data_IF_924352509569
#
_entry.id   IF_924352509569
#
_cell.length_a   1.000
_cell.length_b   1.000
_cell.length_c   1.000
_cell.angle_alpha   90.00
_cell.angle_beta   90.00
_cell.angle_gamma   90.00
#
_symmetry.space_group_name_H-M   'P 1'
#
loop_
_entity.id
_entity.type
_entity.pdbx_description
1 polymer ?
#
# COMPACT_ATOMS: atom_id res chain seq x y z
N UNK A 1 -52.69 -36.89 45.83
CA UNK A 1 -52.22 -36.37 46.66
C UNK A 1 -50.79 -36.34 46.13
N UNK A 2 -50.58 -35.00 45.36
CA UNK A 2 -49.30 -34.67 44.86
C UNK A 2 -48.48 -33.79 45.69
N UNK A 3 -47.02 -34.31 45.80
CA UNK A 3 -45.80 -33.52 46.05
C UNK A 3 -44.67 -34.36 46.05
N UNK A 4 -43.83 -34.34 45.06
CA UNK A 4 -42.15 -33.69 45.73
C UNK A 4 -41.62 -33.07 44.71
N UNK A 5 -41.42 -32.11 45.19
CA UNK A 5 -40.96 -30.85 44.64
C UNK A 5 -39.32 -31.23 45.38
N UNK A 6 -38.54 -31.57 44.88
CA UNK A 6 -36.93 -31.61 45.12
C UNK A 6 -36.11 -32.07 44.16
N UNK A 7 -36.39 -32.39 43.09
CA UNK A 7 -35.63 -32.52 41.71
C UNK A 7 -35.61 -31.31 41.00
N UNK A 8 -34.13 -31.40 40.34
CA UNK A 8 -34.10 -30.23 39.04
C UNK A 8 -34.05 -28.91 39.50
N UNK A 9 -33.53 -28.38 40.86
CA UNK A 9 -32.58 -27.24 40.90
C UNK A 9 -31.45 -27.29 40.21
N UNK A 10 -31.27 -28.36 39.23
CA UNK A 10 -29.34 -27.81 38.32
C UNK A 10 -29.62 -28.23 36.57
N UNK A 11 -30.42 -27.25 36.39
CA UNK A 11 -30.05 -26.41 35.44
C UNK A 11 -30.38 -25.02 35.93
N UNK A 12 -29.19 -24.23 36.13
CA UNK A 12 -27.99 -23.43 34.68
C UNK A 12 -29.13 -22.44 34.62
N UNK A 13 -29.34 -21.73 35.57
CA UNK A 13 -28.28 -20.28 35.63
C UNK A 13 -26.97 -20.68 34.34
N UNK A 14 -27.38 -20.32 33.35
CA UNK A 14 -26.55 -20.56 32.40
C UNK A 14 -26.85 -18.87 32.25
N UNK A 15 -26.42 -17.65 32.84
CA UNK A 15 -26.44 -16.50 32.52
C UNK A 15 -25.21 -16.15 31.80
N UNK A 16 -25.03 -15.33 30.74
CA UNK A 16 -24.10 -14.29 30.43
C UNK A 16 -22.76 -15.04 29.82
N UNK A 17 -22.94 -14.66 28.36
CA UNK A 17 -21.68 -14.03 27.39
C UNK A 17 -22.11 -14.41 25.92
N UNK A 18 -22.62 -13.37 25.57
CA UNK A 18 -22.58 -13.46 23.86
C UNK A 18 -21.19 -12.45 23.86
N UNK A 19 -20.41 -13.29 23.66
CA UNK A 19 -19.27 -12.91 23.53
C UNK A 19 -19.25 -12.04 22.30
N UNK A 20 -19.58 -10.93 22.23
CA UNK A 20 -18.89 -10.07 20.88
C UNK A 20 -17.73 -10.19 20.85
N UNK A 21 -17.36 -10.70 19.58
CA UNK A 21 -15.96 -11.57 19.09
C UNK A 21 -15.87 -10.31 18.35
N UNK A 22 -15.44 -9.29 18.89
CA UNK A 22 -14.69 -8.07 17.82
C UNK A 22 -13.64 -8.99 17.40
N UNK A 23 -13.61 -9.20 16.12
CA UNK A 23 -12.29 -10.10 15.84
C UNK A 23 -11.05 -8.75 15.70
N UNK A 24 -10.14 -9.12 16.71
CA UNK A 24 -9.35 -8.76 16.38
C UNK A 24 -8.51 -9.26 15.55
N UNK A 25 -9.18 -8.92 14.29
CA UNK A 25 -8.11 -9.34 13.35
C UNK A 25 -6.78 -8.67 13.43
N UNK A 26 -5.59 -9.29 12.89
CA UNK A 26 -4.33 -8.77 12.87
C UNK A 26 -4.54 -7.65 12.44
N UNK A 27 -3.57 -6.60 12.57
CA UNK A 27 -3.26 -5.34 11.76
C UNK A 27 -3.01 -5.93 10.27
N UNK A 28 -3.61 -5.48 9.35
CA UNK A 28 -2.79 -5.61 7.87
C UNK A 28 -1.63 -5.66 7.99
N UNK A 29 -0.54 -6.30 7.02
CA UNK A 29 1.00 -6.71 7.13
C UNK A 29 1.77 -6.25 5.96
N UNK A 30 2.03 -5.06 6.01
CA UNK A 30 2.87 -4.13 4.57
C UNK A 30 4.16 -5.00 4.41
N UNK A 31 5.29 -5.04 5.63
CA UNK A 31 6.48 -5.46 5.40
C UNK A 31 6.43 -6.32 4.61
N UNK A 32 7.48 -6.45 3.39
CA UNK A 32 8.52 -7.25 2.56
C UNK A 32 8.54 -6.25 1.30
N UNK A 33 9.21 -7.02 0.18
CA UNK A 33 9.64 -7.00 -0.72
C UNK A 33 8.31 -6.88 -2.25
N UNK A 34 8.29 -5.92 -2.97
CA UNK A 34 6.87 -5.56 -4.24
C UNK A 34 7.79 -5.47 -5.42
N UNK A 35 7.18 -6.12 -6.66
CA UNK A 35 7.55 -5.53 -7.97
C UNK A 35 5.93 -5.54 -8.45
N UNK A 36 6.16 -4.50 -8.99
CA UNK A 36 4.82 -3.94 -10.04
C UNK A 36 4.39 -4.87 -10.93
N UNK A 37 3.44 -5.32 -11.67
CA UNK A 37 3.45 -6.75 -11.88
C UNK A 37 1.84 -6.16 -13.24
N UNK A 38 1.45 -7.16 -13.99
CA UNK A 38 -0.02 -6.61 -15.02
C UNK A 38 -0.70 -7.08 -14.51
N UNK A 39 -2.09 -6.45 -14.19
CA UNK A 39 -3.48 -6.77 -14.53
C UNK A 39 -3.96 -6.88 -13.28
N UNK A 40 -5.26 -6.79 -13.21
CA UNK A 40 -6.06 -7.34 -11.91
C UNK A 40 -4.85 -8.74 -10.93
N UNK A 41 -4.62 -9.64 -12.09
CA UNK A 41 -4.25 -10.95 -11.44
C UNK A 41 -2.83 -10.99 -11.05
N UNK A 42 -2.31 -10.14 -11.05
CA UNK A 42 -0.86 -9.98 -10.58
C UNK A 42 0.12 -10.80 -10.93
N UNK A 43 -0.42 -10.83 -12.89
CA UNK A 43 0.93 -11.37 -13.71
C UNK A 43 2.38 -10.96 -13.77
N UNK A 44 3.48 -11.67 -13.61
CA UNK A 44 4.54 -11.53 -13.75
C UNK A 44 4.99 -11.37 -15.11
N UNK A 45 5.49 -9.64 -15.56
CA UNK A 45 5.46 -9.62 -16.88
C UNK A 45 6.23 -8.30 -17.37
N UNK A 46 6.63 -8.08 -18.27
CA UNK A 46 7.59 -6.61 -18.95
C UNK A 46 6.03 -5.84 -19.36
N UNK A 47 6.63 -4.48 -19.17
CA UNK A 47 5.85 -3.73 -20.32
C UNK A 47 4.44 -2.61 -19.50
N UNK A 48 5.09 -2.39 -18.34
CA UNK A 48 4.36 -1.27 -17.60
C UNK A 48 4.97 -0.08 -17.87
N UNK A 49 4.12 1.12 -18.00
CA UNK A 49 4.62 1.89 -17.88
C UNK A 49 6.02 2.70 -16.91
N UNK A 50 7.28 3.29 -17.31
CA UNK A 50 8.12 3.56 -16.78
C UNK A 50 7.89 3.32 -15.14
N UNK A 51 6.94 4.43 -15.19
CA UNK A 51 6.73 5.47 -13.31
C UNK A 51 6.07 4.14 -12.96
N UNK A 52 5.72 2.90 -13.30
CA UNK A 52 4.94 1.82 -12.33
C UNK A 52 5.56 0.67 -12.64
N UNK A 53 7.05 0.33 -13.52
CA UNK A 53 7.86 -0.47 -13.51
C UNK A 53 8.76 -0.10 -12.35
N UNK A 54 8.14 -0.96 -10.72
CA UNK A 54 8.73 -0.23 -9.43
C UNK A 54 9.03 -1.48 -8.78
N UNK A 55 10.21 -1.63 -7.68
CA UNK A 55 10.62 -2.29 -6.67
C UNK A 55 10.40 -1.49 -5.58
N UNK A 56 9.48 -1.88 -4.43
CA UNK A 56 9.23 -1.26 -3.41
C UNK A 56 9.67 -2.37 -2.35
N UNK A 57 10.36 -1.64 -0.97
CA UNK A 57 10.73 -2.52 0.27
C UNK A 57 10.28 -1.99 1.06
N UNK A 58 9.14 -2.60 1.75
CA UNK A 58 8.68 -2.11 3.18
C UNK A 58 8.91 -2.66 4.31
N UNK A 59 9.92 -1.80 5.52
CA UNK A 59 10.01 -2.39 6.99
C UNK A 59 9.25 -2.10 7.77
N UNK A 60 8.91 -2.46 9.03
CA UNK A 60 8.65 -2.31 10.39
C UNK A 60 9.95 -1.19 11.04
N UNK A 61 9.62 -0.29 11.21
CA UNK A 61 10.63 1.19 11.07
C UNK A 61 10.70 1.02 12.97
N UNK A 62 9.41 0.66 13.72
CA UNK A 62 9.33 0.31 15.14
C UNK A 62 8.59 -0.60 15.51
N UNK A 63 9.19 -2.12 15.85
CA UNK A 63 8.14 -3.26 16.26
C UNK A 63 7.48 -3.02 17.32
N UNK A 64 8.21 -2.43 18.29
CA UNK A 64 7.43 -2.40 19.92
C UNK A 64 6.68 -1.21 19.93
N UNK A 65 6.37 -0.13 19.32
CA UNK A 65 4.91 0.14 19.39
C UNK A 65 3.78 -0.57 19.33
N UNK A 66 2.37 0.17 19.97
CA UNK A 66 1.54 -0.15 19.61
C UNK A 66 1.01 -0.27 18.20
N UNK A 67 1.40 1.07 17.22
CA UNK A 67 0.77 0.79 16.52
C UNK A 67 2.24 0.78 15.38
N UNK A 68 2.79 0.10 13.86
CA UNK A 68 3.94 -0.11 13.83
C UNK A 68 3.84 1.07 12.63
N UNK A 69 5.54 1.56 12.89
CA UNK A 69 5.79 2.94 11.76
C UNK A 69 6.07 1.95 10.97
N UNK A 70 5.55 2.30 9.07
CA UNK A 70 6.40 1.95 8.13
C UNK A 70 7.50 2.86 7.97
N UNK A 71 8.35 2.34 7.17
CA UNK A 71 9.21 2.86 6.62
C UNK A 71 9.74 1.86 4.71
N UNK A 72 9.00 2.41 3.70
CA UNK A 72 9.45 2.09 2.28
C UNK A 72 10.38 2.78 1.56
N UNK A 73 11.00 2.26 0.95
CA UNK A 73 12.29 2.35 -0.04
C UNK A 73 12.06 2.15 -1.24
N UNK A 74 11.58 3.02 -2.69
CA UNK A 74 11.32 2.97 -3.29
C UNK A 74 12.22 3.12 -4.54
N UNK A 75 11.84 1.89 -5.98
CA UNK A 75 13.08 2.53 -6.52
C UNK A 75 12.57 2.60 -8.27
N UNK A 76 12.58 3.11 -9.20
CA UNK A 76 12.05 3.00 -10.20
C UNK A 76 13.38 3.60 -11.02
N UNK A 77 13.49 3.54 -12.60
CA UNK A 77 14.40 3.99 -13.31
C UNK A 77 13.86 5.08 -14.08
N UNK A 78 12.56 5.27 -14.26
CA UNK A 78 11.82 6.61 -14.85
C UNK A 78 12.04 7.63 -14.07
N UNK A 79 12.82 7.89 -13.14
CA UNK A 79 13.20 9.19 -12.64
C UNK A 79 14.98 9.69 -12.03
N UNK A 80 15.24 8.90 -12.05
CA UNK A 80 16.77 8.95 -12.41
C UNK A 80 17.15 7.41 -11.30
N UNK A 81 17.97 6.89 -11.42
CA UNK A 81 18.48 5.39 -10.87
C UNK A 81 19.07 5.61 -9.70
N UNK A 82 18.19 5.72 -8.18
CA UNK A 82 18.23 6.32 -6.97
C UNK A 82 17.10 5.59 -6.17
N UNK A 83 17.19 5.01 -4.87
CA UNK A 83 16.26 4.26 -4.07
C UNK A 83 15.71 5.94 -3.50
N UNK A 84 14.53 5.79 -3.34
CA UNK A 84 13.76 7.19 -2.15
C UNK A 84 13.22 6.45 -1.11
N UNK A 85 13.88 7.18 0.01
CA UNK A 85 12.50 6.18 1.20
C UNK A 85 12.02 7.20 1.95
N UNK A 86 11.01 6.77 2.40
CA UNK A 86 9.61 7.54 2.97
C UNK A 86 8.98 7.17 4.34
N UNK A 87 8.27 7.86 4.94
CA UNK A 87 7.82 7.22 6.42
C UNK A 87 6.18 6.68 5.75
N UNK A 88 6.14 5.43 6.30
CA UNK A 88 4.37 5.16 6.18
C UNK A 88 3.42 5.86 6.80
N UNK A 89 2.25 6.27 6.26
CA UNK A 89 0.88 6.40 7.67
C UNK A 89 -0.01 5.47 7.61
N UNK A 90 -0.65 5.09 8.33
CA UNK A 90 -2.00 4.25 8.54
C UNK A 90 -2.52 4.95 8.58
N UNK A 91 -3.94 4.75 7.47
CA UNK A 91 -5.26 5.31 7.31
C UNK A 91 -6.01 4.20 7.30
N UNK A 92 -6.65 3.52 8.49
CA UNK A 92 -7.54 2.27 8.60
C UNK A 92 -6.72 1.05 8.05
N UNK A 93 -7.28 0.53 6.94
CA UNK A 93 -6.25 -0.58 6.15
C UNK A 93 -5.61 -0.31 4.72
N UNK A 94 -5.64 1.14 4.94
CA UNK A 94 -4.68 2.10 4.03
C UNK A 94 -2.96 2.16 4.45
N UNK A 95 -2.14 1.80 3.71
CA UNK A 95 -0.68 2.56 3.95
C UNK A 95 -0.29 3.76 3.00
N UNK A 96 -0.01 4.85 3.38
CA UNK A 96 0.43 5.81 2.37
C UNK A 96 1.69 6.57 2.65
N UNK A 97 2.39 6.65 1.63
CA UNK A 97 3.84 6.61 1.59
C UNK A 97 3.64 8.50 0.41
N UNK A 98 4.65 9.30 1.26
CA UNK A 98 4.83 10.14 0.32
C UNK A 98 6.65 10.59 -0.07
N UNK A 99 6.62 9.61 -0.99
CA UNK A 99 8.54 9.54 -1.47
C UNK A 99 8.85 11.32 -1.99
N UNK A 100 9.39 11.85 -1.32
CA UNK A 100 10.17 13.68 -1.94
C UNK A 100 11.69 13.14 -2.18
N UNK A 101 12.11 13.27 -3.98
CA UNK A 101 13.32 13.34 -4.31
C UNK A 101 13.85 14.46 -4.73
N UNK A 102 14.69 15.64 -3.81
CA UNK A 102 15.09 16.18 -4.10
C UNK A 102 15.53 16.81 -6.05
N UNK A 103 15.49 18.11 -6.13
CA UNK A 103 16.39 18.44 -7.85
C UNK A 103 17.75 18.10 -7.57
N UNK A 104 17.72 17.44 -8.86
CA UNK A 104 19.48 17.37 -9.09
C UNK A 104 20.26 18.28 -9.99
N UNK A 105 21.00 18.88 -9.90
CA UNK A 105 21.43 19.90 -10.48
C UNK A 105 22.83 19.31 -11.18
N UNK A 106 23.04 19.09 -11.80
CA UNK A 106 24.65 18.65 -12.36
C UNK A 106 25.36 19.16 -14.22
N UNK A 107 26.80 19.21 -14.23
CA UNK A 107 26.85 19.54 -15.67
C UNK A 107 26.37 18.63 -16.63
N UNK A 108 26.06 17.52 -16.33
CA UNK A 108 25.56 16.44 -17.72
C UNK A 108 23.72 17.01 -17.29
N UNK A 109 23.46 17.67 -16.82
CA UNK A 109 21.72 17.99 -16.85
C UNK A 109 21.37 18.40 -15.65
N UNK A 110 19.83 18.62 -16.00
CA UNK A 110 18.82 18.60 -14.98
C UNK A 110 17.41 17.39 -14.66
N UNK A 111 17.80 17.24 -13.60
CA UNK A 111 16.39 16.78 -13.13
C UNK A 111 15.55 17.44 -11.98
N UNK A 112 14.26 17.56 -12.16
CA UNK A 112 13.20 18.28 -11.48
C UNK A 112 13.03 17.82 -9.71
N UNK A 113 12.65 18.41 -9.16
CA UNK A 113 12.31 17.61 -7.85
C UNK A 113 10.95 16.88 -8.26
N UNK A 114 11.09 15.97 -7.37
CA UNK A 114 9.80 14.58 -7.71
C UNK A 114 9.02 14.51 -6.91
N UNK A 115 7.57 14.05 -6.79
CA UNK A 115 6.74 14.23 -5.42
C UNK A 115 6.87 12.70 -6.19
N UNK A 116 5.98 11.69 -5.43
CA UNK A 116 5.29 10.66 -5.24
C UNK A 116 4.82 10.10 -4.05
N UNK A 117 3.15 9.69 -4.53
CA UNK A 117 2.22 9.68 -3.19
C UNK A 117 1.68 8.32 -3.67
N UNK A 118 1.44 6.97 -3.09
CA UNK A 118 1.02 5.82 -3.03
C UNK A 118 0.14 5.76 -2.22
N UNK A 119 -0.90 5.00 -2.25
CA UNK A 119 -2.04 4.39 -1.33
C UNK A 119 -1.71 2.67 -1.76
N UNK A 120 -1.37 1.82 -0.73
CA UNK A 120 -1.44 0.52 -0.81
C UNK A 120 -2.36 0.13 0.21
N UNK A 121 -2.91 -1.40 0.01
CA UNK A 121 -3.85 -1.86 0.39
C UNK A 121 -3.35 -3.50 0.30
N UNK A 122 -4.07 -4.42 1.35
CA UNK A 122 -3.67 -6.04 1.14
C UNK A 122 -4.47 -5.97 -0.27
N UNK A 123 -3.92 -6.68 -1.24
CA UNK A 123 -4.70 -7.77 -2.34
C UNK A 123 -6.20 -8.52 -1.70
N UNK A 124 -7.45 -7.59 -2.21
CA UNK A 124 -8.37 -8.67 -1.72
C UNK A 124 -8.24 -10.34 -2.74
N UNK A 125 -8.06 -11.25 -2.20
CA UNK A 125 -7.95 -12.62 -2.84
C UNK A 125 -6.77 -13.00 -3.43
N UNK A 126 -5.21 -12.27 -2.80
CA UNK A 126 -3.91 -12.96 -3.27
C UNK A 126 -3.00 -12.68 -1.91
N UNK A 127 -2.77 -13.58 -1.19
CA UNK A 127 -1.98 -13.40 0.06
C UNK A 127 -1.10 -13.07 -0.36
N UNK A 128 -0.12 -12.54 0.56
CA UNK A 128 1.15 -11.64 0.30
C UNK A 128 1.43 -10.50 -0.26
N UNK A 129 0.32 -9.88 -1.15
CA UNK A 129 -0.02 -9.13 -2.40
C UNK A 129 -0.53 -7.98 -2.08
N UNK A 130 0.03 -6.82 -2.47
CA UNK A 130 -0.43 -5.57 -2.49
C UNK A 130 -1.50 -5.09 -3.82
N UNK A 131 -2.28 -3.95 -3.40
CA UNK A 131 -3.07 -3.30 -4.32
C UNK A 131 -2.58 -1.67 -4.13
N UNK A 132 -2.10 -1.19 -4.86
CA UNK A 132 -1.92 -0.13 -5.22
C UNK A 132 -3.02 0.71 -5.96
N UNK A 133 -3.58 1.29 -4.99
CA UNK A 133 -5.03 1.94 -4.80
C UNK A 133 -5.27 3.54 -5.85
N UNK A 134 -4.22 4.12 -5.44
CA UNK A 134 -3.67 5.31 -5.72
C UNK A 134 -2.52 5.65 -5.88
N UNK A 135 -1.81 6.27 -7.16
CA UNK A 135 -0.65 6.68 -7.60
C UNK A 135 -0.87 7.92 -8.50
N UNK A 136 0.02 9.16 -7.48
CA UNK A 136 0.69 10.43 -8.13
C UNK A 136 1.71 10.62 -8.56
N UNK A 137 2.57 11.01 -9.64
CA UNK A 137 3.87 11.52 -9.83
C UNK A 137 3.79 12.45 -9.98
N UNK A 138 3.98 14.00 -9.39
CA UNK A 138 4.31 15.09 -9.57
C UNK A 138 5.56 15.52 -9.71
N UNK A 139 6.08 16.39 -11.18
CA UNK A 139 7.23 17.03 -11.00
C UNK A 139 7.28 18.22 -10.71
N UNK A 140 7.76 18.73 -9.87
CA UNK A 140 8.26 20.15 -9.15
C UNK A 140 9.19 21.27 -9.44
N UNK A 141 9.00 22.33 -9.92
CA UNK A 141 10.35 23.29 -10.63
C UNK A 141 10.32 23.94 -9.26
N UNK A 142 11.82 23.37 -8.72
CA UNK A 142 12.53 24.33 -7.34
C UNK A 142 12.51 25.49 -7.05
N UNK A 143 12.70 26.20 -9.06
CA UNK A 143 13.23 27.97 -9.09
C UNK A 143 11.68 28.69 -8.80
N UNK A 144 10.48 28.32 -8.42
CA UNK A 144 9.38 29.17 -8.46
C UNK A 144 8.37 28.46 -7.33
N UNK A 145 9.31 28.00 -5.97
CA UNK A 145 8.67 27.37 -4.86
C UNK A 145 7.29 26.42 -5.51
N UNK A 146 7.24 25.38 -6.11
CA UNK A 146 6.67 24.33 -5.85
C UNK A 146 5.46 24.65 -7.62
N UNK A 147 5.35 25.19 -8.34
CA UNK A 147 4.71 24.90 -9.29
C UNK A 147 4.99 23.83 -9.90
N UNK A 148 4.11 23.21 -10.07
CA UNK A 148 3.69 21.71 -10.96
C UNK A 148 4.06 21.81 -12.43
N UNK A 149 5.37 21.37 -12.77
CA UNK A 149 5.88 20.81 -14.09
C UNK A 149 4.90 20.13 -14.35
N UNK A 150 4.40 19.21 -14.29
CA UNK A 150 3.63 17.76 -14.64
C UNK A 150 3.31 17.28 -13.37
N UNK A 151 1.68 16.27 -13.78
CA UNK A 151 1.41 15.38 -12.57
C UNK A 151 0.86 14.37 -13.60
N UNK A 152 1.06 13.47 -13.21
CA UNK A 152 0.70 11.96 -13.61
C UNK A 152 0.20 11.21 -12.77
N UNK A 153 -0.77 10.92 -13.07
CA UNK A 153 -1.81 9.80 -11.75
C UNK A 153 -2.23 8.58 -12.58
N UNK A 154 -2.98 8.15 -11.25
CA UNK A 154 -2.67 6.18 -11.68
C UNK A 154 -3.70 6.34 -13.13
N UNK A 155 -4.48 6.85 -13.28
CA UNK A 155 -5.88 7.47 -13.24
C UNK A 155 -5.11 7.44 -14.96
N UNK A 156 -4.79 8.12 -15.44
CA UNK A 156 -4.08 9.27 -16.54
C UNK A 156 -3.36 8.00 -17.18
N UNK A 157 -2.38 7.30 -16.04
CA UNK A 157 -1.44 5.58 -16.66
C UNK A 157 -2.65 5.18 -17.41
N UNK A 158 -3.58 4.57 -16.63
CA UNK A 158 -4.36 3.84 -16.88
C UNK A 158 -5.50 4.25 -18.23
N UNK A 159 -5.59 5.06 -18.61
CA UNK A 159 -6.33 5.68 -19.79
C UNK A 159 -5.43 5.62 -21.28
N UNK A 160 -4.27 5.35 -20.64
CA UNK A 160 -3.01 5.66 -21.55
C UNK A 160 -2.11 3.54 -22.37
N UNK A 161 -3.11 3.40 -20.97
CA UNK A 161 -2.08 1.88 -21.26
C UNK A 161 -3.30 0.53 -21.16
N UNK A 162 -3.27 -0.25 -21.76
CA UNK A 162 -4.69 -1.38 -21.89
C UNK A 162 -4.76 -1.61 -20.73
N UNK A 163 -6.06 -2.39 -20.16
CA UNK A 163 -6.68 -2.82 -18.93
C UNK A 163 -6.17 -3.76 -18.62
N UNK A 164 -5.46 -4.85 -19.77
CA UNK A 164 -4.71 -6.05 -19.37
C UNK A 164 -3.25 -5.51 -18.68
N UNK A 165 -2.70 -4.50 -19.00
CA UNK A 165 -1.58 -4.22 -17.77
C UNK A 165 -1.51 -3.59 -17.08
N UNK A 166 -2.31 -2.62 -16.72
CA UNK A 166 -2.86 -1.96 -15.45
C UNK A 166 -4.14 -2.41 -14.87
N UNK A 167 -4.74 -2.80 -14.87
CA UNK A 167 -5.69 -3.91 -14.47
C UNK A 167 -6.90 -2.31 -14.34
N UNK A 168 -8.20 -2.74 -14.01
CA UNK A 168 -9.04 -1.59 -14.02
C UNK A 168 -9.25 -0.55 -13.52
N UNK A 169 -8.87 -0.47 -11.90
CA UNK A 169 -8.75 0.38 -11.05
C UNK A 169 -7.36 0.75 -9.85
N UNK A 170 -6.34 -0.14 -10.60
CA UNK A 170 -5.11 -0.53 -9.55
C UNK A 170 -3.88 -1.30 -10.07
N UNK A 171 -2.71 -0.97 -9.44
CA UNK A 171 -2.08 -1.97 -9.86
C UNK A 171 -1.77 -2.51 -8.94
N UNK A 172 -1.87 -4.04 -9.32
CA UNK A 172 -1.24 -5.15 -8.61
C UNK A 172 0.51 -5.21 -8.18
N UNK A 173 0.64 -4.77 -7.15
CA UNK A 173 2.11 -5.42 -6.38
C UNK A 173 2.13 -6.23 -6.15
N UNK A 174 3.12 -7.63 -6.92
CA UNK A 174 3.66 -9.13 -6.48
C UNK A 174 4.93 -8.80 -5.38
N UNK A 175 4.31 -9.64 -4.35
CA UNK A 175 5.84 -10.22 -3.57
C UNK A 175 6.69 -10.71 -4.13
N UNK A 176 7.64 -10.52 -3.71
CA UNK A 176 9.11 -10.69 -4.29
C UNK A 176 9.84 -11.84 -3.77
N UNK A 177 9.07 -12.67 -3.06
CA UNK A 177 9.94 -13.71 -1.99
C UNK A 177 10.79 -14.40 -2.48
#
# INVERSE_FOLDING_TARGET
MTVSARQQFCLMTLLISSVLLSGCSDPPHFEGQYVGTLGDQCMPGSGLPAALDMHLDIRVDDPEKRNPSYVARLRTSAFGEFPVSAPGKLDGDQLVFEFDKDEVRGWTGYQPQLLVVMTLEPHAGKEGHLWMSAFSLTALDARTESANIETVTLEDLAERTPASILGKRGLCLASAS
#
